data_IF_190289388782
#
_entry.id   IF_190289388782
#
_cell.length_a   1.000
_cell.length_b   1.000
_cell.length_c   1.000
_cell.angle_alpha   90.00
_cell.angle_beta   90.00
_cell.angle_gamma   90.00
#
_symmetry.space_group_name_H-M   'P 1'
#
loop_
_entity.id
_entity.type
_entity.pdbx_description
1 polymer ?
#
# COMPACT_ATOMS: atom_id res chain seq x y z
N UNK A 1 50.85 36.39 -9.26
CA UNK A 1 49.58 36.04 -10.54
C UNK A 1 49.12 34.14 -9.91
N UNK A 2 47.87 34.71 -10.04
CA UNK A 2 47.25 33.61 -9.50
C UNK A 2 45.54 33.26 -10.58
N UNK A 3 45.93 32.66 -11.44
CA UNK A 3 44.72 32.79 -12.58
C UNK A 3 44.27 31.32 -11.88
N UNK A 4 42.81 32.23 -11.66
CA UNK A 4 41.29 31.34 -11.30
C UNK A 4 40.54 31.05 -12.61
N UNK A 5 40.68 29.59 -12.60
CA UNK A 5 39.99 28.74 -13.69
C UNK A 5 38.41 28.51 -13.34
N UNK A 6 37.62 29.29 -13.74
CA UNK A 6 36.28 28.77 -12.97
C UNK A 6 35.40 27.83 -14.48
N UNK A 7 35.50 27.10 -14.50
CA UNK A 7 34.55 25.89 -15.68
C UNK A 7 32.96 26.11 -14.86
N UNK A 8 32.59 26.79 -15.82
CA UNK A 8 30.71 26.28 -16.15
C UNK A 8 30.40 25.09 -16.46
N UNK A 9 29.80 24.39 -15.78
CA UNK A 9 29.43 23.20 -16.62
C UNK A 9 27.99 23.40 -16.56
N UNK A 10 27.74 23.53 -18.12
CA UNK A 10 26.06 23.53 -18.36
C UNK A 10 25.35 22.17 -17.81
N UNK A 11 24.10 22.01 -17.68
CA UNK A 11 23.48 21.02 -17.29
C UNK A 11 23.08 20.60 -18.50
N UNK A 12 23.15 19.01 -18.10
CA UNK A 12 22.95 18.03 -19.12
C UNK A 12 21.48 17.73 -19.29
N UNK A 13 20.51 18.18 -20.81
CA UNK A 13 19.16 17.89 -20.71
C UNK A 13 18.84 16.51 -20.78
N UNK A 14 19.07 15.58 -20.87
CA UNK A 14 19.14 14.27 -21.05
C UNK A 14 18.20 13.33 -19.55
N UNK A 15 18.33 14.13 -18.74
CA UNK A 15 17.90 13.25 -17.27
C UNK A 15 16.32 14.15 -16.96
N UNK A 16 15.28 13.57 -18.66
CA UNK A 16 13.59 13.63 -17.81
C UNK A 16 13.33 12.05 -17.74
N UNK A 17 13.34 12.10 -16.35
CA UNK A 17 12.32 10.80 -15.82
C UNK A 17 10.91 10.92 -16.44
N UNK A 18 10.45 10.69 -16.77
CA UNK A 18 9.08 10.42 -17.13
C UNK A 18 8.52 10.44 -15.73
N UNK A 19 8.60 11.08 -14.89
CA UNK A 19 7.87 10.74 -13.37
C UNK A 19 6.13 10.58 -13.17
N UNK A 20 5.45 9.56 -14.13
CA UNK A 20 4.55 9.23 -13.95
C UNK A 20 3.75 8.91 -12.54
N UNK A 21 4.78 8.53 -11.28
CA UNK A 21 3.88 8.87 -9.92
C UNK A 21 3.82 9.48 -9.49
N UNK A 22 4.48 10.54 -10.11
CA UNK A 22 3.67 11.85 -8.81
C UNK A 22 2.50 12.27 -9.04
N UNK A 23 1.75 11.83 -10.63
CA UNK A 23 0.63 12.15 -10.76
C UNK A 23 -0.89 11.77 -9.73
N UNK A 24 -0.47 10.53 -9.23
CA UNK A 24 -1.67 9.64 -8.56
C UNK A 24 -1.46 10.20 -6.48
N UNK A 25 -0.40 10.55 -6.20
CA UNK A 25 -0.12 10.92 -5.14
C UNK A 25 -0.91 12.48 -4.93
N UNK A 26 -0.78 13.33 -6.40
CA UNK A 26 -1.10 15.12 -6.20
C UNK A 26 -2.54 14.58 -6.28
N UNK A 27 -3.44 13.64 -6.81
CA UNK A 27 -4.69 13.24 -7.23
C UNK A 27 -5.27 13.71 -6.01
N UNK A 28 -4.91 12.60 -4.74
CA UNK A 28 -5.51 12.28 -3.85
C UNK A 28 -5.37 13.48 -2.79
N UNK A 29 -4.30 14.43 -2.87
CA UNK A 29 -3.94 15.69 -1.79
C UNK A 29 -4.43 16.54 -2.44
N UNK A 30 -4.87 16.96 -3.82
CA UNK A 30 -5.70 18.32 -4.32
C UNK A 30 -6.58 18.66 -4.22
N UNK A 31 -7.38 17.39 -3.71
CA UNK A 31 -9.52 17.86 -3.49
C UNK A 31 -9.33 18.38 -1.78
N UNK A 32 -8.40 18.46 -0.94
CA UNK A 32 -8.43 19.02 0.37
C UNK A 32 -7.93 20.11 1.01
N UNK A 33 -7.02 20.60 -0.35
CA UNK A 33 -6.61 22.02 0.28
C UNK A 33 -7.47 23.16 -0.43
N UNK A 34 -8.63 22.75 -0.55
CA UNK A 34 -9.76 24.50 -0.04
C UNK A 34 -10.92 24.72 1.02
N UNK A 35 -11.26 23.80 1.28
CA UNK A 35 -12.80 23.41 2.42
C UNK A 35 -12.36 23.29 4.13
N UNK A 36 -12.19 24.71 4.34
CA UNK A 36 -12.40 24.62 6.07
C UNK A 36 -13.31 22.92 6.26
N UNK A 37 -13.38 22.47 6.51
CA UNK A 37 -13.83 21.24 6.99
C UNK A 37 -13.72 21.39 8.48
N UNK A 38 -15.24 21.46 9.66
CA UNK A 38 -14.98 21.39 10.65
C UNK A 38 -14.17 20.04 11.08
N UNK A 39 -13.75 20.01 12.46
CA UNK A 39 -12.68 18.95 12.55
C UNK A 39 -14.27 17.37 12.89
N UNK A 40 -13.78 16.74 12.08
CA UNK A 40 -14.13 15.35 12.08
C UNK A 40 -14.83 15.15 13.18
N UNK A 41 -14.25 15.63 14.31
CA UNK A 41 -14.63 15.21 16.06
C UNK A 41 -16.49 15.17 15.92
N UNK A 42 -16.70 16.44 15.14
CA UNK A 42 -18.24 16.95 15.05
C UNK A 42 -19.12 16.39 14.38
N UNK A 43 -18.71 15.54 13.51
CA UNK A 43 -19.31 15.24 12.35
C UNK A 43 -20.69 14.44 12.98
N UNK A 44 -21.78 14.34 12.45
CA UNK A 44 -22.46 13.42 12.23
C UNK A 44 -22.56 11.89 11.10
N UNK A 45 -22.98 11.02 11.53
CA UNK A 45 -22.90 9.90 10.20
C UNK A 45 -23.41 10.10 9.20
N UNK A 46 -24.30 10.94 9.14
CA UNK A 46 -24.81 11.62 8.02
C UNK A 46 -23.88 11.96 7.13
N UNK A 47 -23.22 12.99 7.87
CA UNK A 47 -21.96 13.94 7.14
C UNK A 47 -20.88 13.36 6.71
N UNK A 48 -20.31 11.85 7.07
CA UNK A 48 -19.42 10.74 7.20
C UNK A 48 -20.13 9.98 5.81
N UNK A 49 -21.20 10.02 5.86
CA UNK A 49 -21.86 9.56 4.47
C UNK A 49 -22.07 9.87 2.91
N UNK A 50 -22.37 11.24 3.19
CA UNK A 50 -22.38 12.40 2.49
C UNK A 50 -20.98 12.15 1.94
N UNK A 51 -19.76 12.37 2.58
CA UNK A 51 -18.18 12.60 2.34
C UNK A 51 -17.98 11.46 1.46
N UNK A 52 -18.00 10.25 2.14
CA UNK A 52 -17.66 9.21 1.30
C UNK A 52 -18.56 8.97 -0.32
N UNK A 53 -19.64 9.16 -0.13
CA UNK A 53 -20.52 9.56 -1.53
C UNK A 53 -19.87 10.40 -2.29
N UNK A 54 -19.45 11.53 -2.31
CA UNK A 54 -19.09 12.58 -2.74
C UNK A 54 -17.39 12.12 -3.08
N UNK A 55 -16.74 11.61 -2.57
CA UNK A 55 -15.25 11.21 -3.00
C UNK A 55 -15.03 10.36 -3.84
N UNK A 56 -16.19 9.93 -4.66
CA UNK A 56 -15.94 9.25 -5.77
C UNK A 56 -15.67 7.64 -5.13
N UNK A 57 -15.46 7.18 -4.23
CA UNK A 57 -15.47 6.08 -3.80
C UNK A 57 -16.44 5.17 -3.92
N UNK A 58 -17.27 5.24 -4.68
CA UNK A 58 -18.68 4.28 -5.24
C UNK A 58 -18.31 3.31 -5.21
N UNK A 59 -18.62 2.12 -3.85
CA UNK A 59 -18.30 0.93 -4.91
C UNK A 59 -18.90 0.64 -6.35
N UNK A 60 -18.51 0.29 -7.22
CA UNK A 60 -19.42 -0.11 -8.68
C UNK A 60 -20.24 -1.32 -8.21
N UNK A 61 -21.02 -0.81 -8.23
CA UNK A 61 -22.41 -1.94 -7.89
C UNK A 61 -23.51 -1.31 -8.10
N UNK A 62 -24.35 -0.97 -9.40
CA UNK A 62 -25.95 -1.01 -9.37
C UNK A 62 -26.37 0.39 -9.62
N UNK A 63 -27.08 0.96 -10.70
CA UNK A 63 -27.66 2.25 -11.42
C UNK A 63 -28.72 2.42 -10.57
N UNK A 64 -28.86 3.11 -9.09
CA UNK A 64 -29.85 3.83 -8.77
C UNK A 64 -30.59 4.84 -9.51
N UNK A 65 -31.28 4.46 -10.44
CA UNK A 65 -32.26 5.42 -11.17
C UNK A 65 -33.96 6.00 -10.13
N UNK A 66 -33.70 7.34 -9.84
CA UNK A 66 -34.59 7.82 -9.22
C UNK A 66 -36.15 7.40 -9.38
N UNK A 67 -36.74 6.72 -8.39
CA UNK A 67 -38.03 5.76 -8.56
C UNK A 67 -38.90 6.40 -7.42
N UNK A 68 -38.77 8.05 -7.55
CA UNK A 68 -40.16 8.45 -6.25
C UNK A 68 -41.35 8.78 -6.51
N UNK A 69 -41.60 8.81 -8.16
CA UNK A 69 -42.54 9.20 -8.68
C UNK A 69 -43.63 8.69 -9.20
N UNK A 70 -43.73 7.11 -9.58
CA UNK A 70 -45.02 6.34 -9.30
C UNK A 70 -45.04 5.31 -8.69
N UNK A 71 -46.13 5.28 -7.42
CA UNK A 71 -47.14 4.74 -7.10
C UNK A 71 -48.03 5.16 -6.15
N UNK A 72 -48.70 5.89 -6.13
CA UNK A 72 -49.42 6.35 -5.45
C UNK A 72 -50.72 5.91 -6.15
N UNK A 73 -51.26 4.72 -5.98
CA UNK A 73 -53.22 4.26 -6.49
C UNK A 73 -52.24 2.53 -7.13
N UNK A 74 -53.14 1.97 -6.38
CA UNK A 74 -53.84 0.55 -6.47
C UNK A 74 -52.90 -0.63 -6.68
N UNK A 75 -52.92 -1.52 -5.88
CA UNK A 75 -53.04 -3.00 -5.45
C UNK A 75 -52.35 -3.54 -4.32
N UNK A 76 -53.33 -3.44 -3.43
CA UNK A 76 -53.78 -4.98 -3.14
C UNK A 76 -52.32 -5.82 -2.19
N UNK A 77 -52.77 -5.69 -1.47
CA UNK A 77 -52.01 -6.73 -0.16
C UNK A 77 -50.89 -7.78 -1.16
N UNK A 78 -49.76 -7.58 -1.68
CA UNK A 78 -48.67 -8.55 -1.70
C UNK A 78 -47.88 -8.51 -0.61
N UNK A 79 -47.46 -10.12 -0.47
CA UNK A 79 -46.68 -10.39 0.40
C UNK A 79 -45.88 -9.90 0.22
N UNK A 80 -45.28 -8.62 0.93
CA UNK A 80 -43.84 -8.19 1.39
C UNK A 80 -43.40 -9.73 1.71
N UNK A 81 -41.78 -9.53 1.29
CA UNK A 81 -41.36 -10.80 1.85
C UNK A 81 -40.92 -10.23 2.84
N UNK A 82 -40.61 -11.58 3.67
CA UNK A 82 -40.35 -11.69 5.13
C UNK A 82 -38.72 -10.52 4.98
N UNK A 83 -38.29 -10.57 3.97
CA UNK A 83 -36.60 -10.04 3.31
C UNK A 83 -37.15 -8.71 3.25
N UNK A 84 -38.44 -8.02 2.60
CA UNK A 84 -38.51 -7.25 2.17
C UNK A 84 -38.99 -6.21 3.90
N UNK A 85 -40.08 -6.97 4.89
CA UNK A 85 -40.03 -6.76 6.20
C UNK A 85 -38.93 -6.54 6.96
N UNK A 86 -38.05 -7.43 6.25
CA UNK A 86 -36.65 -7.11 7.12
C UNK A 86 -35.52 -6.23 6.90
N UNK A 87 -35.55 -5.84 5.57
CA UNK A 87 -34.88 -4.58 5.20
C UNK A 87 -35.37 -3.20 5.84
N UNK A 88 -37.02 -3.48 5.64
CA UNK A 88 -37.48 -2.26 6.11
C UNK A 88 -37.49 -1.79 7.64
N UNK A 89 -36.97 -2.99 8.30
CA UNK A 89 -36.89 -2.85 9.71
C UNK A 89 -35.20 -2.53 10.09
N UNK A 90 -34.26 -2.51 9.35
CA UNK A 90 -33.11 -2.59 9.02
C UNK A 90 -33.28 -0.94 9.25
N UNK A 91 -33.41 0.07 7.80
CA UNK A 91 -33.70 1.15 7.57
C UNK A 91 -34.35 1.71 8.44
N UNK A 92 -35.41 1.31 9.20
CA UNK A 92 -35.91 2.42 10.17
C UNK A 92 -35.21 2.10 11.53
N UNK A 93 -34.70 1.21 11.78
CA UNK A 93 -33.40 1.22 12.72
C UNK A 93 -32.46 2.06 12.53
N UNK A 94 -31.52 2.33 11.28
CA UNK A 94 -30.92 3.06 10.41
C UNK A 94 -31.21 4.13 10.43
N UNK A 95 -32.34 4.34 10.70
CA UNK A 95 -33.33 6.19 10.54
C UNK A 95 -33.42 6.52 12.24
N UNK A 96 -33.88 5.27 13.12
CA UNK A 96 -34.13 5.60 14.57
C UNK A 96 -32.87 5.21 15.27
N UNK A 97 -31.39 4.91 14.69
CA UNK A 97 -30.00 4.97 15.41
C UNK A 97 -29.74 6.53 15.51
N UNK A 98 -30.20 7.31 16.73
CA UNK A 98 -29.74 8.33 17.19
C UNK A 98 -28.26 7.46 18.28
N UNK A 99 -27.20 7.38 17.13
CA UNK A 99 -25.68 7.81 17.09
C UNK A 99 -25.46 9.47 16.89
N UNK A 100 -25.26 10.22 18.11
CA UNK A 100 -25.25 11.92 17.78
C UNK A 100 -23.65 11.86 16.91
N UNK A 101 -23.06 10.91 17.59
CA UNK A 101 -21.37 11.10 17.02
C UNK A 101 -21.05 9.88 16.66
N UNK A 102 -19.88 9.81 15.61
CA UNK A 102 -19.26 8.57 15.50
C UNK A 102 -18.09 7.70 16.73
N UNK A 103 -17.90 8.80 17.72
CA UNK A 103 -17.05 8.48 18.80
C UNK A 103 -18.10 7.94 19.68
N UNK A 104 -19.41 7.56 19.93
CA UNK A 104 -20.57 7.02 20.77
C UNK A 104 -20.36 6.09 19.89
N UNK A 105 -19.80 5.35 19.13
CA UNK A 105 -20.27 4.16 18.87
C UNK A 105 -19.43 3.17 19.63
N UNK A 106 -19.56 1.97 20.18
CA UNK A 106 -18.77 1.02 20.48
C UNK A 106 -17.41 0.95 20.38
N UNK A 107 -16.05 0.16 20.28
CA UNK A 107 -15.09 0.75 19.86
C UNK A 107 -15.19 -0.50 18.88
N UNK A 108 -15.95 -1.91 19.05
CA UNK A 108 -15.77 -2.88 18.13
C UNK A 108 -16.42 -3.14 17.38
N UNK A 109 -17.32 -1.94 17.25
CA UNK A 109 -18.49 -1.57 15.74
C UNK A 109 -17.57 -0.39 15.07
N UNK A 110 -16.51 0.40 16.20
CA UNK A 110 -15.42 1.70 15.05
C UNK A 110 -14.69 0.94 14.19
N UNK A 111 -14.13 -0.16 14.79
CA UNK A 111 -13.04 -1.09 14.21
C UNK A 111 -13.93 -1.72 13.22
N UNK A 112 -14.82 -2.45 12.85
CA UNK A 112 -15.37 -2.90 11.83
C UNK A 112 -15.60 -1.79 10.59
N UNK A 113 -15.65 -0.37 10.92
CA UNK A 113 -15.70 0.08 9.95
C UNK A 113 -14.31 0.77 9.15
N UNK A 114 -13.42 0.85 10.05
CA UNK A 114 -11.74 1.14 10.30
C UNK A 114 -11.26 -0.29 9.21
N UNK A 115 -11.75 -1.87 9.61
CA UNK A 115 -11.47 -2.61 9.11
C UNK A 115 -12.04 -2.87 6.90
N UNK A 116 -13.29 -2.40 7.08
CA UNK A 116 -13.81 -2.22 5.81
C UNK A 116 -13.25 -0.97 4.98
N UNK A 117 -12.76 0.40 5.70
CA UNK A 117 -12.23 1.32 5.32
C UNK A 117 -10.85 0.72 4.46
N UNK A 118 -10.08 0.10 5.55
CA UNK A 118 -8.71 -0.45 5.11
C UNK A 118 -8.83 -1.41 4.18
N UNK A 119 -9.75 -2.32 3.92
CA UNK A 119 -9.80 -2.89 2.87
C UNK A 119 -10.27 -2.63 1.68
N UNK A 120 -10.14 -1.65 1.34
CA UNK A 120 -10.01 -0.90 -0.40
C UNK A 120 -8.59 -0.58 -0.27
N UNK A 121 -8.17 -0.98 0.33
CA UNK A 121 -6.37 -0.98 0.08
C UNK A 121 -5.47 -1.76 0.66
N UNK A 122 -6.16 -3.44 0.45
CA UNK A 122 -5.58 -4.30 0.83
C UNK A 122 -4.71 -4.75 -0.45
N UNK A 123 -5.70 -4.71 -1.26
CA UNK A 123 -4.81 -5.08 -2.82
C UNK A 123 -3.71 -4.34 -3.59
N UNK A 124 -3.48 -3.38 -3.19
CA UNK A 124 -2.66 -2.25 -3.37
C UNK A 124 -1.77 -2.40 -2.61
N UNK A 125 -0.02 -2.41 -2.88
CA UNK A 125 1.34 -1.96 -2.03
C UNK A 125 1.14 -0.56 -1.82
N UNK A 126 1.11 -0.28 -0.40
CA UNK A 126 1.45 1.28 -0.54
C UNK A 126 2.82 1.28 0.13
N UNK A 127 2.65 2.36 -1.16
CA UNK A 127 4.77 3.59 -1.36
C UNK A 127 4.18 4.65 -0.46
N UNK A 128 5.37 4.56 0.67
CA UNK A 128 5.18 5.86 1.65
C UNK A 128 3.33 6.20 2.42
N UNK A 129 3.00 5.05 3.00
CA UNK A 129 1.69 5.47 3.21
C UNK A 129 1.43 6.67 4.73
N UNK A 130 0.82 7.47 3.84
CA UNK A 130 0.25 8.72 4.68
C UNK A 130 -0.79 8.21 5.71
N UNK A 131 -1.02 8.42 6.57
CA UNK A 131 -2.22 8.53 7.62
C UNK A 131 -3.00 8.61 6.79
N UNK A 132 -4.20 7.72 7.03
CA UNK A 132 -5.37 7.54 7.00
C UNK A 132 -5.96 8.93 7.17
N UNK A 133 -7.36 9.97 6.16
CA UNK A 133 -7.18 10.95 6.71
C UNK A 133 -8.47 11.21 7.94
N UNK A 134 -8.86 9.75 8.32
CA UNK A 134 -9.97 8.85 9.61
C UNK A 134 -8.76 9.11 10.83
N UNK A 135 -7.30 8.48 10.93
CA UNK A 135 -6.43 8.68 11.78
C UNK A 135 -5.64 10.10 12.21
N UNK A 136 -6.20 10.96 11.39
CA UNK A 136 -5.74 12.52 11.20
C UNK A 136 -6.72 13.01 11.98
N UNK A 137 -8.08 12.75 12.04
CA UNK A 137 -9.45 13.44 12.71
C UNK A 137 -8.91 13.85 14.10
N UNK A 138 -8.93 12.60 14.89
CA UNK A 138 -8.27 12.50 16.55
C UNK A 138 -7.73 11.48 16.68
N UNK A 139 -6.76 12.15 18.12
CA UNK A 139 -5.96 11.13 18.90
C UNK A 139 -6.58 9.67 18.81
N UNK A 140 -7.99 9.32 19.68
CA UNK A 140 -8.18 8.06 19.59
C UNK A 140 -8.17 7.16 18.62
N UNK A 141 -9.22 8.09 17.76
CA UNK A 141 -9.08 7.35 16.19
C UNK A 141 -7.80 7.14 15.57
N UNK A 142 -6.54 7.53 15.46
CA UNK A 142 -5.45 7.13 15.37
C UNK A 142 -5.00 5.67 16.34
N UNK A 143 -4.61 5.70 17.47
CA UNK A 143 -4.55 4.89 18.17
C UNK A 143 -5.16 3.32 17.91
N UNK A 144 -6.61 3.68 17.43
CA UNK A 144 -7.18 2.38 16.76
C UNK A 144 -7.24 1.92 15.56
N UNK A 145 -6.96 2.81 14.66
CA UNK A 145 -6.48 2.77 13.13
C UNK A 145 -5.25 2.23 13.04
N UNK A 146 -4.28 2.68 13.85
CA UNK A 146 -3.22 2.55 13.40
C UNK A 146 -2.35 0.94 13.43
N UNK A 147 -3.21 0.41 14.38
CA UNK A 147 -2.57 -1.36 14.34
C UNK A 147 -3.24 -2.11 13.37
N UNK A 148 -4.36 -1.73 12.91
CA UNK A 148 -5.70 -1.96 11.93
C UNK A 148 -4.69 -1.87 10.70
N UNK A 149 -4.00 -1.27 10.47
CA UNK A 149 -3.57 -0.03 8.99
C UNK A 149 -2.28 -0.99 9.15
N UNK A 150 -1.64 -0.95 9.68
CA UNK A 150 0.02 -2.27 9.77
C UNK A 150 -0.11 -3.45 9.54
N UNK A 151 -1.54 -4.10 9.88
CA UNK A 151 -2.17 -5.80 10.18
C UNK A 151 -2.59 -6.04 8.27
N UNK A 152 -3.32 -4.67 8.18
CA UNK A 152 -4.27 -5.12 6.92
C UNK A 152 -3.48 -4.85 5.64
N UNK A 153 -2.80 -4.17 5.22
CA UNK A 153 -2.39 -3.27 4.49
C UNK A 153 -0.42 -3.86 4.43
N UNK A 154 -0.76 -3.75 2.38
CA UNK A 154 1.05 -4.45 2.16
C UNK A 154 1.55 -2.94 1.95
N UNK A 155 2.76 -2.89 2.76
CA UNK A 155 3.28 -2.35 2.64
C UNK A 155 5.20 -2.22 1.40
N UNK A 156 5.21 -1.23 0.39
CA UNK A 156 6.01 -1.21 -0.41
C UNK A 156 7.29 -0.82 -0.16
N UNK A 157 8.49 -1.84 -0.39
CA UNK A 157 9.79 -1.29 0.01
C UNK A 157 10.21 -0.95 -1.86
N UNK A 158 10.09 0.24 -2.41
CA UNK A 158 11.03 0.44 -3.38
C UNK A 158 12.42 0.15 -3.73
N UNK A 159 13.10 -0.57 -3.90
CA UNK A 159 14.73 -0.69 -4.10
C UNK A 159 14.62 -0.45 -5.96
N UNK A 160 15.85 0.55 -6.03
CA UNK A 160 15.82 1.22 -7.09
C UNK A 160 17.72 0.54 -7.88
N UNK A 161 17.88 0.29 -8.98
CA UNK A 161 18.99 -0.38 -9.49
C UNK A 161 19.51 1.18 -9.48
N UNK A 162 20.56 1.39 -8.37
CA UNK A 162 21.91 2.70 -8.71
C UNK A 162 23.03 2.03 -9.15
N UNK A 163 23.41 2.86 -10.23
CA UNK A 163 25.17 2.92 -10.36
C UNK A 163 26.18 3.50 -9.75
N UNK A 164 26.94 2.80 -9.22
CA UNK A 164 27.74 2.85 -7.78
C UNK A 164 28.83 3.49 -8.33
N UNK A 165 28.89 4.71 -8.66
CA UNK A 165 29.98 6.10 -9.03
C UNK A 165 31.18 5.74 -7.58
N UNK A 166 31.83 4.46 -7.00
CA UNK A 166 32.53 4.45 -6.23
C UNK A 166 34.33 4.15 -7.23
N UNK A 167 34.64 5.22 -7.16
CA UNK A 167 36.16 5.13 -7.96
C UNK A 167 37.21 3.96 -7.81
N UNK A 168 36.61 3.42 -6.26
CA UNK A 168 37.61 2.86 -5.80
C UNK A 168 37.35 0.79 -6.23
N UNK A 169 35.82 1.15 -7.11
CA UNK A 169 35.79 -0.51 -7.98
C UNK A 169 35.86 -0.13 -9.19
N UNK A 170 36.66 -0.84 -10.16
CA UNK A 170 36.60 -0.20 -11.41
C UNK A 170 35.71 -1.41 -12.16
N UNK A 171 35.06 -1.57 -11.73
CA UNK A 171 33.50 -2.25 -12.21
C UNK A 171 32.57 -2.09 -11.96
N UNK A 172 31.22 -1.15 -12.96
CA UNK A 172 30.43 -0.84 -12.64
C UNK A 172 29.54 -1.69 -11.41
N UNK A 173 29.53 -1.30 -10.25
CA UNK A 173 28.89 -2.76 -9.38
C UNK A 173 27.35 -1.80 -9.51
N UNK A 174 26.33 -2.52 -9.75
CA UNK A 174 24.95 -2.21 -9.40
C UNK A 174 24.77 -2.56 -8.23
N UNK A 175 24.22 -1.96 -7.33
CA UNK A 175 23.62 -1.72 -6.36
C UNK A 175 22.14 -1.56 -6.16
N UNK A 176 21.20 -2.66 -5.50
CA UNK A 176 20.06 -2.12 -5.22
C UNK A 176 20.06 -1.15 -3.71
N UNK A 177 19.71 0.17 -4.13
CA UNK A 177 19.23 0.88 -3.12
C UNK A 177 17.68 1.03 -2.72
N UNK A 178 17.36 0.91 -1.57
CA UNK A 178 16.12 1.76 -1.00
C UNK A 178 15.52 3.31 -1.36
N UNK A 179 14.85 3.10 -2.12
CA UNK A 179 14.41 4.67 -2.59
C UNK A 179 14.47 5.78 -0.98
N UNK A 180 14.89 6.81 -0.80
CA UNK A 180 14.83 7.49 -0.13
C UNK A 180 13.53 7.67 0.94
N UNK A 181 12.95 7.79 0.01
CA UNK A 181 11.26 7.45 0.29
C UNK A 181 11.06 6.96 1.54
N UNK A 182 11.23 5.14 1.00
CA UNK A 182 10.81 4.08 1.69
C UNK A 182 11.93 4.03 2.93
N UNK A 183 13.31 4.03 2.81
CA UNK A 183 14.05 4.70 3.92
C UNK A 183 13.81 5.33 5.20
N UNK A 184 13.62 6.58 4.57
CA UNK A 184 12.49 7.27 5.30
C UNK A 184 11.24 7.18 6.52
N UNK A 185 10.62 6.59 5.13
CA UNK A 185 9.39 5.76 6.01
C UNK A 185 9.77 4.84 7.03
N UNK A 186 10.31 3.78 7.08
CA UNK A 186 10.40 2.48 8.14
C UNK A 186 11.76 3.34 9.17
N UNK A 187 12.37 4.20 8.68
CA UNK A 187 13.00 5.00 9.63
C UNK A 187 12.48 5.90 11.12
N UNK A 188 11.27 5.73 10.54
CA UNK A 188 9.82 6.96 11.41
C UNK A 188 9.32 6.25 12.03
N UNK A 189 9.19 4.54 11.78
CA UNK A 189 7.97 3.56 12.17
C UNK A 189 9.26 3.13 13.99
N UNK A 190 7.89 3.00 14.71
CA UNK A 190 8.49 2.43 16.48
C UNK A 190 8.66 1.05 16.27
N UNK A 191 9.32 0.55 16.95
CA UNK A 191 9.84 -1.01 16.93
C UNK A 191 8.35 -1.93 17.38
N UNK A 192 7.44 -1.42 17.94
CA UNK A 192 6.14 -1.59 18.47
C UNK A 192 5.17 -1.83 16.81
N UNK A 193 5.47 -0.37 15.68
CA UNK A 193 4.47 -0.63 14.81
C UNK A 193 5.47 -1.79 13.93
N UNK A 194 6.72 -1.51 13.83
CA UNK A 194 6.92 -2.80 12.99
C UNK A 194 6.87 -3.77 13.05
N UNK A 195 6.69 -4.45 14.84
CA UNK A 195 6.25 -5.44 14.89
C UNK A 195 4.56 -6.21 14.68
N UNK A 196 4.32 -4.81 14.06
CA UNK A 196 2.64 -5.47 13.83
C UNK A 196 2.46 -5.76 12.06
N UNK A 197 3.75 -5.21 11.57
CA UNK A 197 3.81 -5.43 10.10
C UNK A 197 3.40 -6.70 9.58
N UNK A 198 2.37 -7.09 9.00
CA UNK A 198 2.13 -8.62 8.22
C UNK A 198 2.28 -8.61 6.66
N UNK A 199 2.01 -7.61 6.15
CA UNK A 199 2.52 -7.85 4.90
C UNK A 199 3.38 -6.77 4.22
N UNK A 200 4.27 -7.39 3.22
CA UNK A 200 5.53 -6.69 3.15
C UNK A 200 5.23 -6.94 1.57
N UNK A 201 5.90 -6.20 0.73
CA UNK A 201 6.20 -6.52 -0.42
C UNK A 201 7.15 -5.19 -0.86
N UNK A 202 8.65 -6.48 -1.42
CA UNK A 202 9.74 -5.46 -2.29
C UNK A 202 9.31 -5.27 -3.37
N UNK A 203 9.57 -4.48 -3.83
CA UNK A 203 10.30 -4.12 -5.68
C UNK A 203 11.09 -3.91 -6.45
N UNK A 204 11.65 -4.45 -6.82
CA UNK A 204 13.24 -3.72 -7.07
C UNK A 204 12.83 -3.76 -8.92
N UNK A 205 13.33 -2.42 -9.15
CA UNK A 205 13.19 -1.67 -10.62
C UNK A 205 14.49 -1.62 -11.29
N UNK A 206 14.96 -2.49 -11.82
CA UNK A 206 16.26 -2.42 -12.49
C UNK A 206 16.20 -1.06 -13.70
N UNK A 207 17.29 -0.23 -13.99
CA UNK A 207 17.17 0.20 -15.57
C UNK A 207 17.50 -0.20 -16.50
N UNK A 208 18.24 -1.82 -16.27
CA UNK A 208 18.37 -3.12 -17.24
C UNK A 208 17.45 -3.35 -17.88
N UNK A 209 17.21 -2.88 -19.62
CA UNK A 209 16.21 -3.41 -20.26
C UNK A 209 15.67 -5.18 -20.11
N UNK A 210 16.36 -5.73 -19.61
CA UNK A 210 16.49 -7.07 -19.71
C UNK A 210 16.21 -7.74 -18.25
N UNK A 211 16.38 -6.92 -17.19
CA UNK A 211 15.65 -7.35 -16.06
C UNK A 211 14.23 -7.16 -15.61
N UNK A 212 13.78 -6.56 -16.27
CA UNK A 212 12.13 -5.96 -15.49
C UNK A 212 11.96 -5.50 -14.28
N UNK A 213 10.97 -5.83 -13.83
CA UNK A 213 10.76 -5.52 -12.16
C UNK A 213 10.32 -6.90 -11.42
N UNK A 214 11.01 -7.05 -10.52
CA UNK A 214 11.30 -7.76 -10.02
C UNK A 214 9.98 -7.42 -8.58
N UNK A 215 8.88 -8.21 -8.43
CA UNK A 215 8.30 -8.25 -6.96
C UNK A 215 8.47 -9.67 -6.06
N UNK A 216 8.89 -9.33 -4.69
CA UNK A 216 8.95 -9.92 -3.81
C UNK A 216 7.21 -9.97 -2.90
N UNK A 217 6.41 -10.69 -2.72
CA UNK A 217 5.30 -10.80 -1.77
C UNK A 217 6.08 -11.14 -0.57
N UNK A 218 6.05 -10.90 0.56
CA UNK A 218 6.25 -11.42 1.84
C UNK A 218 4.71 -11.62 2.86
N UNK A 219 4.35 -12.09 3.00
CA UNK A 219 3.13 -12.58 3.97
C UNK A 219 3.56 -13.09 4.66
N UNK A 220 3.70 -12.61 5.98
CA UNK A 220 3.82 -13.12 7.94
C UNK A 220 2.20 -13.22 8.23
N UNK A 221 2.20 -14.69 8.01
CA UNK A 221 0.66 -15.13 9.00
C UNK A 221 0.82 -14.79 10.77
N UNK A 222 -0.44 -14.36 11.47
CA UNK A 222 -0.64 -14.20 12.95
C UNK A 222 -0.55 -15.72 13.20
N UNK A 223 0.26 -15.69 14.63
CA UNK A 223 0.96 -14.95 15.11
C UNK A 223 2.61 -14.51 14.74
N UNK A 224 2.70 -14.40 13.35
CA UNK A 224 4.56 -14.24 12.85
C UNK A 224 5.19 -15.20 12.95
N UNK A 225 4.26 -16.73 12.57
CA UNK A 225 5.35 -17.85 12.99
C UNK A 225 5.40 -18.57 11.59
N UNK A 226 4.85 -18.34 11.00
CA UNK A 226 4.47 -19.07 9.61
C UNK A 226 5.04 -17.24 8.60
N UNK A 227 5.27 -17.74 7.18
CA UNK A 227 5.40 -16.81 6.14
C UNK A 227 5.28 -17.19 4.99
N UNK A 228 4.96 -16.52 3.83
CA UNK A 228 5.14 -16.89 2.72
C UNK A 228 5.98 -16.06 1.65
N UNK A 229 6.92 -16.36 0.95
CA UNK A 229 7.38 -15.62 0.30
C UNK A 229 6.87 -15.93 -1.41
N UNK A 230 6.58 -14.92 -2.15
CA UNK A 230 6.36 -15.08 -3.60
C UNK A 230 7.17 -14.03 -4.22
N UNK A 231 7.70 -14.60 -5.25
CA UNK A 231 8.54 -13.89 -5.65
C UNK A 231 8.19 -14.00 -7.16
N UNK A 232 7.69 -12.63 -8.41
CA UNK A 232 7.33 -12.77 -9.63
C UNK A 232 7.92 -11.55 -10.31
N UNK A 233 8.39 -12.13 -11.58
CA UNK A 233 8.96 -11.05 -12.47
C UNK A 233 7.60 -10.58 -13.44
N UNK A 234 7.64 -9.31 -13.23
CA UNK A 234 6.54 -8.44 -14.06
C UNK A 234 7.83 -8.35 -15.26
N UNK A 235 7.36 -8.58 -16.70
CA UNK A 235 8.08 -8.66 -17.99
C UNK A 235 7.48 -7.22 -18.27
N UNK A 236 8.64 -6.11 -18.12
CA UNK A 236 7.76 -5.14 -19.30
C UNK A 236 7.22 -5.72 -20.22
N UNK A 237 6.58 -5.04 -20.92
CA UNK A 237 5.56 -5.33 -22.31
C UNK A 237 6.59 -5.58 -23.39
N UNK A 238 6.33 -6.44 -24.04
CA UNK A 238 7.85 -6.73 -25.05
C UNK A 238 7.80 -5.62 -26.23
N UNK A 239 8.72 -4.83 -26.09
CA UNK A 239 8.85 -4.34 -27.40
C UNK A 239 9.10 -5.10 -28.55
N UNK A 240 8.75 -4.54 -29.39
CA UNK A 240 8.29 -5.35 -30.70
C UNK A 240 9.18 -6.62 -30.88
N UNK A 241 8.48 -8.00 -31.27
CA UNK A 241 9.74 -8.62 -31.63
C UNK A 241 9.59 -8.80 -33.64
N UNK A 242 11.09 -8.13 -33.07
CA UNK A 242 12.16 -8.20 -34.86
C UNK A 242 12.10 -9.82 -34.83
N UNK A 243 11.43 -10.90 -35.16
CA UNK A 243 11.81 -11.96 -35.67
C UNK A 243 10.80 -13.23 -35.09
N UNK A 244 10.05 -12.99 -34.26
CA UNK A 244 8.93 -13.85 -34.06
C UNK A 244 9.58 -15.13 -32.90
N UNK A 245 10.04 -15.08 -32.07
CA UNK A 245 10.06 -16.57 -31.25
C UNK A 245 10.76 -16.03 -29.50
N UNK A 246 9.52 -15.41 -28.77
CA UNK A 246 9.91 -15.55 -27.61
C UNK A 246 10.34 -16.42 -26.93
N UNK A 247 11.73 -16.31 -26.67
CA UNK A 247 12.18 -17.78 -25.44
C UNK A 247 12.01 -17.31 -23.82
N UNK A 248 10.93 -17.60 -22.96
CA UNK A 248 11.76 -17.13 -21.51
C UNK A 248 13.21 -17.01 -21.08
N UNK A 249 13.68 -16.06 -20.66
CA UNK A 249 15.42 -16.47 -20.28
C UNK A 249 15.54 -17.10 -19.48
N UNK A 250 15.83 -18.54 -19.55
CA UNK A 250 15.71 -19.40 -18.18
C UNK A 250 16.70 -18.83 -16.98
N UNK A 251 17.19 -17.81 -16.96
CA UNK A 251 18.43 -16.77 -16.55
C UNK A 251 17.70 -16.12 -15.22
N UNK A 252 16.57 -15.64 -15.72
CA UNK A 252 15.35 -15.12 -15.08
C UNK A 252 14.69 -15.64 -14.02
N UNK A 253 14.18 -17.16 -14.17
CA UNK A 253 13.99 -17.59 -13.68
C UNK A 253 14.83 -18.48 -12.18
N UNK A 254 15.94 -18.66 -12.77
CA UNK A 254 17.37 -19.02 -10.98
C UNK A 254 17.25 -18.05 -10.36
N UNK A 255 17.05 -16.67 -10.61
CA UNK A 255 17.48 -15.77 -9.73
C UNK A 255 16.33 -15.81 -9.29
N UNK A 256 14.72 -15.52 -9.43
CA UNK A 256 13.93 -15.37 -8.35
C UNK A 256 13.58 -16.15 -7.35
N UNK A 257 14.57 -18.39 -8.05
CA UNK A 257 14.35 -19.15 -6.70
C UNK A 257 15.72 -18.50 -5.93
N UNK A 258 16.93 -18.21 -6.34
CA UNK A 258 18.07 -17.39 -5.33
C UNK A 258 17.04 -16.26 -4.58
N UNK A 259 16.12 -15.42 -4.59
CA UNK A 259 15.94 -14.23 -4.67
C UNK A 259 15.04 -14.78 -3.27
N UNK A 260 14.03 -15.89 -3.62
CA UNK A 260 12.86 -16.26 -2.84
C UNK A 260 13.54 -17.60 -1.55
N UNK A 261 14.80 -18.07 -2.08
CA UNK A 261 15.80 -18.80 -1.08
C UNK A 261 15.95 -18.07 -0.38
N UNK A 262 17.01 -16.76 -0.56
CA UNK A 262 17.90 -15.61 0.42
C UNK A 262 16.41 -14.89 1.37
N UNK A 263 15.65 -14.54 1.00
CA UNK A 263 14.47 -13.80 1.65
C UNK A 263 14.02 -14.83 2.99
N UNK A 264 13.60 -16.28 2.07
CA UNK A 264 13.40 -17.20 3.39
C UNK A 264 14.32 -17.36 3.88
N UNK A 265 15.42 -17.44 3.83
CA UNK A 265 16.39 -17.53 5.45
C UNK A 265 16.41 -16.66 6.57
N UNK A 266 16.37 -15.24 5.41
CA UNK A 266 16.58 -13.86 6.82
C UNK A 266 14.79 -14.16 7.47
N UNK A 267 13.87 -14.69 6.95
CA UNK A 267 12.79 -14.42 7.94
C UNK A 267 12.97 -16.10 8.59
N UNK A 268 13.39 -16.94 8.29
CA UNK A 268 13.96 -17.91 9.29
C UNK A 268 14.60 -17.53 10.35
N UNK A 269 15.28 -17.32 10.40
CA UNK A 269 16.29 -16.54 11.31
C UNK A 269 15.74 -15.59 12.15
N UNK A 270 14.90 -14.64 11.52
CA UNK A 270 13.99 -13.46 12.30
C UNK A 270 12.76 -14.37 13.34
N UNK A 271 12.58 -15.37 12.57
CA UNK A 271 11.32 -16.37 13.59
C UNK A 271 11.94 -17.17 15.00
N UNK A 272 13.72 -17.39 14.53
CA UNK A 272 14.07 -18.56 15.39
C UNK A 272 14.37 -16.92 16.77
N UNK A 273 14.68 -15.82 16.31
CA UNK A 273 15.49 -14.66 17.42
C UNK A 273 14.00 -14.56 18.19
N UNK A 274 13.11 -14.85 18.50
CA UNK A 274 11.95 -14.23 19.17
C UNK A 274 11.36 -15.79 19.68
N UNK A 275 11.52 -16.74 19.11
CA UNK A 275 11.31 -18.10 19.87
C UNK A 275 9.51 -18.13 19.55
N UNK A 276 8.88 -18.84 21.23
CA UNK A 276 7.32 -18.64 21.36
C UNK A 276 6.60 -17.86 21.00
N UNK A 277 6.76 -16.16 21.16
CA UNK A 277 6.64 -14.68 20.68
C UNK A 277 6.01 -14.34 19.55
N UNK A 278 6.87 -15.20 18.31
CA UNK A 278 6.28 -15.41 16.76
C UNK A 278 7.55 -14.00 16.45
N UNK A 279 7.40 -13.77 14.97
CA UNK A 279 8.62 -12.88 14.85
C UNK A 279 7.91 -11.93 14.44
N UNK A 280 8.66 -10.76 15.37
CA UNK A 280 8.59 -9.48 15.54
C UNK A 280 9.84 -9.01 13.99
N UNK A 281 9.36 -8.09 13.41
CA UNK A 281 10.48 -7.16 12.41
C UNK A 281 10.64 -6.31 12.71
N UNK A 282 11.89 -6.18 13.03
CA UNK A 282 12.87 -5.21 13.27
C UNK A 282 13.15 -4.61 12.10
N UNK A 283 13.66 -3.14 12.39
CA UNK A 283 14.53 -2.44 11.49
C UNK A 283 15.90 -3.28 10.33
N UNK A 284 16.52 -3.57 11.40
CA UNK A 284 17.47 -4.60 10.85
C UNK A 284 16.97 -5.89 9.92
N UNK A 285 16.01 -6.20 9.97
CA UNK A 285 15.38 -7.37 9.35
C UNK A 285 14.63 -6.83 7.81
N UNK A 286 14.31 -5.76 7.59
CA UNK A 286 13.90 -5.16 6.95
C UNK A 286 15.42 -4.95 5.86
N UNK A 287 16.80 -4.23 6.54
CA UNK A 287 17.88 -4.11 5.88
C UNK A 287 18.13 -5.40 5.17
N UNK A 288 18.39 -6.77 6.10
CA UNK A 288 18.52 -7.63 5.71
C UNK A 288 18.17 -8.37 4.53
N UNK A 289 16.24 -8.07 4.67
CA UNK A 289 15.59 -8.25 3.49
C UNK A 289 15.67 -7.74 2.16
N UNK A 290 16.29 -6.55 2.16
CA UNK A 290 16.76 -5.74 1.45
C UNK A 290 17.74 -6.27 0.31
N UNK A 291 18.60 -6.44 1.43
CA UNK A 291 20.05 -7.33 1.09
C UNK A 291 19.92 -8.42 0.18
N UNK A 292 18.88 -9.68 1.20
CA UNK A 292 18.86 -10.59 0.43
C UNK A 292 17.87 -10.78 -0.95
N UNK A 293 17.38 -9.74 -1.58
CA UNK A 293 16.76 -9.38 -2.79
C UNK A 293 17.80 -9.23 -3.79
N UNK A 294 18.89 -8.16 -3.53
CA UNK A 294 20.12 -7.45 -3.74
C UNK A 294 20.91 -8.57 -3.93
N UNK A 295 21.54 -9.49 -3.17
CA UNK A 295 22.26 -10.73 -3.68
C UNK A 295 21.33 -11.84 -3.98
N UNK A 296 20.05 -12.28 -4.29
CA UNK A 296 19.21 -12.94 -5.12
C UNK A 296 19.54 -12.66 -6.52
N UNK A 297 19.35 -11.43 -6.93
CA UNK A 297 19.47 -11.03 -8.06
C UNK A 297 20.89 -10.92 -8.65
N UNK A 298 21.74 -11.23 -8.19
CA UNK A 298 23.22 -11.00 -9.12
C UNK A 298 23.64 -12.42 -8.66
N UNK A 299 23.48 -13.49 -8.36
CA UNK A 299 23.68 -14.68 -8.43
C UNK A 299 23.15 -15.36 -10.09
#
# INVERSE_FOLDING_TARGET
MVASLSRSVSPDPSLRTSDTSAAFVREHDFYWRGRHFPPYEDWHVTELKDCVSTSGLSLQGGETASFQDRTIGKLASADISEQDRMIAKLEAADLDAQFPRFLELAADLRNSIYEFYLAAFADQPLHMPTMPPLARANRLLREEVSPLLFKNCTFEIKLVAAETQDPRWPRTEWALRMRPESALFFTQLTAETLATLRKLCITAETVQENLGIVFCRILIDEPGRTFRVHCRQHQPMPRRPLGGLWLPYPRSLARLSSVEQRVTDVLETTVAREGEGGAKLHLSDVYALRKAVEQGLWE
#
